data_IF_518247730927
#
_entry.id   IF_518247730927
#
_cell.length_a   1.000
_cell.length_b   1.000
_cell.length_c   1.000
_cell.angle_alpha   90.00
_cell.angle_beta   90.00
_cell.angle_gamma   90.00
#
_symmetry.space_group_name_H-M   'P 1'
#
loop_
_entity.id
_entity.type
_entity.pdbx_description
1 polymer ?
#
# COMPACT_ATOMS: atom_id res chain seq x y z
N UNK A 1 21.99 -7.23 -23.99
CA UNK A 1 22.20 -6.74 -23.22
C UNK A 1 20.46 -5.91 -22.30
N UNK A 2 20.28 -6.33 -21.09
CA UNK A 2 19.15 -6.02 -20.71
C UNK A 2 18.86 -4.81 -20.42
N UNK A 3 17.97 -3.95 -21.43
CA UNK A 3 18.05 -2.45 -20.49
C UNK A 3 16.78 -2.39 -19.75
N UNK A 4 17.14 -1.81 -18.87
CA UNK A 4 16.14 -1.60 -18.13
C UNK A 4 15.47 -0.37 -18.05
N UNK A 5 13.60 -0.27 -18.47
CA UNK A 5 12.98 1.02 -17.88
C UNK A 5 12.69 1.93 -16.91
N UNK A 6 12.84 3.19 -16.39
CA UNK A 6 12.70 3.81 -15.53
C UNK A 6 11.92 2.93 -14.08
N UNK A 7 10.78 2.56 -14.19
CA UNK A 7 10.05 1.84 -13.69
C UNK A 7 10.74 0.62 -13.13
N UNK A 8 11.72 -0.63 -13.84
CA UNK A 8 12.35 -1.56 -13.42
C UNK A 8 13.49 -1.03 -12.45
N UNK A 9 14.19 0.18 -12.84
CA UNK A 9 15.05 0.70 -12.04
C UNK A 9 14.81 1.09 -10.78
N UNK A 10 13.40 1.91 -10.70
CA UNK A 10 13.25 2.50 -9.15
C UNK A 10 12.71 0.90 -8.58
N UNK A 11 12.39 0.12 -9.24
CA UNK A 11 11.51 -0.90 -8.22
C UNK A 11 13.00 -1.74 -7.56
N UNK A 12 13.67 -2.05 -8.62
CA UNK A 12 15.33 -2.19 -7.76
C UNK A 12 15.51 -1.88 -6.86
N UNK A 13 15.63 -0.20 -6.59
CA UNK A 13 15.96 0.58 -5.44
C UNK A 13 14.67 0.26 -4.21
N UNK A 14 13.85 -0.35 -3.92
CA UNK A 14 13.23 -0.89 -3.11
C UNK A 14 13.57 -2.17 -1.85
N UNK A 15 13.52 -1.95 -0.85
CA UNK A 15 13.95 -2.98 -0.05
C UNK A 15 13.62 -4.30 -0.07
N UNK A 16 14.41 -5.10 0.17
CA UNK A 16 14.17 -6.82 -0.26
C UNK A 16 12.98 -6.86 0.53
N UNK A 17 11.72 -7.40 0.26
CA UNK A 17 10.47 -8.01 0.52
C UNK A 17 10.61 -8.56 1.73
N UNK A 18 11.54 -9.89 1.66
CA UNK A 18 11.58 -10.84 2.64
C UNK A 18 12.13 -10.44 4.05
N UNK A 19 12.67 -9.66 4.20
CA UNK A 19 13.47 -9.12 5.20
C UNK A 19 12.48 -7.53 5.16
N UNK A 20 12.02 -7.11 4.66
CA UNK A 20 10.90 -5.39 5.04
C UNK A 20 9.60 -5.64 5.51
N UNK A 21 9.11 -6.60 4.83
CA UNK A 21 7.55 -6.84 5.00
C UNK A 21 6.86 -7.34 6.42
N UNK A 22 7.53 -8.42 7.13
CA UNK A 22 7.71 -9.05 7.89
C UNK A 22 7.52 -7.96 9.46
N UNK A 23 8.87 -6.60 9.36
CA UNK A 23 8.79 -5.33 9.83
C UNK A 23 7.63 -4.23 9.68
N UNK A 24 7.15 -4.14 8.60
CA UNK A 24 6.09 -3.14 7.83
C UNK A 24 4.98 -3.87 8.72
N UNK A 25 4.84 -5.11 8.46
CA UNK A 25 3.40 -5.71 9.65
C UNK A 25 4.03 -5.71 10.67
N UNK A 26 4.71 -5.94 11.06
CA UNK A 26 4.92 -5.05 13.24
C UNK A 26 4.44 -3.86 13.32
N UNK A 27 5.01 -3.18 12.63
CA UNK A 27 4.86 -1.82 12.50
C UNK A 27 3.29 -0.96 12.38
N UNK A 28 2.43 -1.99 11.34
CA UNK A 28 1.18 -1.72 11.23
C UNK A 28 0.42 -2.06 12.47
N UNK A 29 0.83 -3.36 13.10
CA UNK A 29 -0.13 -3.39 14.41
C UNK A 29 0.64 -2.56 15.46
N UNK A 30 1.59 -2.10 15.56
CA UNK A 30 1.81 -1.11 16.75
C UNK A 30 0.76 0.30 16.38
N UNK A 31 1.13 0.63 15.19
CA UNK A 31 0.94 2.21 14.98
C UNK A 31 -0.98 1.87 14.65
N UNK A 32 -1.95 1.23 14.16
CA UNK A 32 -2.81 1.02 14.31
C UNK A 32 -4.10 -0.18 14.56
N UNK A 33 -3.24 -0.53 15.35
CA UNK A 33 -3.60 -1.83 16.67
C UNK A 33 -5.62 -2.15 16.53
N UNK A 34 -6.50 -0.76 16.55
CA UNK A 34 -7.54 -0.97 16.48
C UNK A 34 -8.14 -1.72 15.24
N UNK A 35 -7.39 -1.22 14.57
CA UNK A 35 -7.57 -1.86 12.64
C UNK A 35 -7.43 -3.03 12.28
N UNK A 36 -6.52 -4.02 13.42
CA UNK A 36 -5.81 -4.78 12.46
C UNK A 36 -6.26 -5.81 13.74
N UNK A 37 -6.96 -5.59 14.93
CA UNK A 37 -7.26 -6.74 15.51
C UNK A 37 -8.02 -7.59 15.39
N UNK A 38 -8.41 -7.65 14.52
CA UNK A 38 -9.31 -9.27 14.19
C UNK A 38 -8.18 -10.28 13.12
N UNK A 39 -6.99 -9.58 13.03
CA UNK A 39 -6.18 -9.88 12.17
C UNK A 39 -5.12 -10.85 13.33
N UNK A 40 -4.69 -12.24 12.76
CA UNK A 40 -3.65 -12.56 13.83
C UNK A 40 -2.49 -12.36 12.76
N UNK A 41 -1.12 -12.99 13.41
CA UNK A 41 -0.05 -12.21 13.01
C UNK A 41 0.06 -13.15 11.09
N UNK A 42 -0.36 -14.45 10.99
CA UNK A 42 0.27 -14.73 9.97
C UNK A 42 -0.91 -13.72 8.78
N UNK A 43 -2.42 -13.58 8.92
CA UNK A 43 -3.05 -12.75 8.19
C UNK A 43 -2.57 -11.67 7.91
N UNK A 44 -2.29 -11.38 8.70
CA UNK A 44 -1.63 -9.60 8.76
C UNK A 44 -0.56 -9.46 7.73
N UNK A 45 0.56 -10.51 8.34
CA UNK A 45 1.90 -10.72 7.37
C UNK A 45 1.44 -10.94 6.00
N UNK A 46 0.18 -11.73 5.07
CA UNK A 46 -0.20 -11.99 4.37
C UNK A 46 -1.16 -10.56 3.85
N UNK A 47 -1.68 -9.82 4.22
CA UNK A 47 -2.45 -8.86 4.18
C UNK A 47 -1.05 -7.08 3.54
N UNK A 48 -0.38 -7.41 4.25
CA UNK A 48 0.68 -6.69 4.08
C UNK A 48 1.17 -6.82 2.74
N UNK A 49 1.80 -7.95 2.67
CA UNK A 49 2.68 -8.59 1.73
C UNK A 49 1.48 -8.25 0.33
N UNK A 50 0.68 -8.25 0.58
CA UNK A 50 -0.57 -8.31 -0.65
C UNK A 50 -0.69 -6.77 -1.28
N UNK A 51 -0.93 -5.82 -0.23
CA UNK A 51 -0.83 -4.57 -0.40
C UNK A 51 0.05 -3.85 -0.50
N UNK A 52 1.41 -4.62 -0.27
CA UNK A 52 2.54 -3.94 -0.42
C UNK A 52 2.92 -4.22 -2.05
N UNK A 53 2.69 -5.73 -2.40
CA UNK A 53 3.22 -6.23 -3.63
C UNK A 53 2.08 -5.56 -4.25
N UNK A 54 0.65 -5.03 -4.35
CA UNK A 54 -0.28 -4.63 -5.62
C UNK A 54 0.41 -3.28 -5.70
N UNK A 55 0.92 -2.43 -4.98
CA UNK A 55 1.36 -1.33 -4.46
C UNK A 55 2.62 -0.81 -5.15
N UNK A 56 3.62 -1.66 -5.40
CA UNK A 56 4.47 -1.39 -5.44
C UNK A 56 4.52 -1.99 -7.65
N UNK A 57 4.16 -3.00 -7.54
CA UNK A 57 4.33 -3.58 -9.02
C UNK A 57 3.17 -3.21 -9.86
N UNK A 58 1.82 -3.19 -9.47
CA UNK A 58 1.01 -3.33 -10.08
C UNK A 58 0.18 -1.74 -10.21
N UNK A 59 0.24 -1.04 -9.26
CA UNK A 59 0.29 0.80 -9.04
C UNK A 59 1.63 1.63 -9.65
N UNK A 60 3.02 0.87 -9.69
CA UNK A 60 3.62 1.43 -9.90
C UNK A 60 4.49 2.28 -8.73
N UNK A 61 4.06 2.46 -7.41
CA UNK A 61 4.82 3.34 -6.03
C UNK A 61 5.53 2.95 -5.68
N UNK A 62 6.75 3.73 -6.41
CA UNK A 62 8.49 3.46 -5.63
C UNK A 62 8.69 3.89 -4.40
N UNK A 63 8.16 4.96 -4.62
CA UNK A 63 8.85 6.28 -3.73
C UNK A 63 8.30 5.61 -1.90
N UNK A 64 9.52 4.96 -1.18
CA UNK A 64 9.40 4.18 -0.07
C UNK A 64 8.54 4.46 1.04
N UNK A 65 8.74 6.25 1.18
CA UNK A 65 8.02 6.80 2.03
C UNK A 65 6.16 6.39 1.91
N UNK A 66 6.04 6.62 0.37
CA UNK A 66 4.67 6.78 -0.26
C UNK A 66 3.92 5.33 0.18
N UNK A 67 5.01 4.20 -0.49
CA UNK A 67 4.70 2.95 -0.60
C UNK A 67 4.19 2.82 0.89
N UNK A 68 4.71 2.81 1.86
CA UNK A 68 4.46 2.79 3.42
C UNK A 68 3.36 3.34 3.87
N UNK A 69 3.03 4.21 3.70
CA UNK A 69 1.90 5.03 4.45
C UNK A 69 0.69 4.47 3.34
N UNK A 70 0.75 4.00 1.72
CA UNK A 70 -0.12 3.38 1.00
C UNK A 70 -0.40 2.22 1.75
N UNK A 71 0.59 1.44 1.90
CA UNK A 71 0.25 0.07 2.09
C UNK A 71 -0.05 -0.22 3.70
N UNK A 72 -0.06 0.89 4.62
CA UNK A 72 -0.34 0.72 5.96
C UNK A 72 -1.90 1.41 6.07
N UNK A 73 -2.52 2.59 4.95
CA UNK A 73 -3.69 2.84 5.35
C UNK A 73 -4.72 1.71 4.53
N UNK A 74 -4.27 0.83 3.39
CA UNK A 74 -4.33 -0.09 2.88
C UNK A 74 -5.02 -1.44 3.33
N UNK A 75 -3.51 -1.92 4.45
CA UNK A 75 -4.66 -3.02 5.46
C UNK A 75 -4.97 -2.75 6.49
N UNK A 76 -4.95 -1.17 6.94
CA UNK A 76 -6.00 -0.61 8.04
C UNK A 76 -7.40 -0.76 7.52
N UNK A 77 -7.36 -0.76 6.08
CA UNK A 77 -8.77 -0.31 5.93
C UNK A 77 -9.60 -2.01 4.91
N UNK A 78 -8.51 -2.71 5.71
CA UNK A 78 -8.85 -4.22 5.02
C UNK A 78 -8.91 -4.68 3.46
N UNK A 79 -7.82 -3.50 2.66
CA UNK A 79 -7.99 -3.77 1.28
C UNK A 79 -8.73 -3.13 0.51
N UNK A 80 -9.50 -2.00 1.13
CA UNK A 80 -9.99 -1.32 0.27
C UNK A 80 -9.54 -0.23 -0.77
N UNK A 81 -8.15 0.42 -1.09
CA UNK A 81 -7.56 1.44 -1.84
C UNK A 81 -7.62 0.21 -2.87
N UNK A 82 -6.85 -0.89 -3.05
CA UNK A 82 -6.89 -1.65 -3.81
C UNK A 82 -8.10 -1.80 -4.74
N UNK A 83 -9.31 -2.36 -4.16
CA UNK A 83 -10.80 -2.94 -4.37
C UNK A 83 -11.44 -1.91 -4.95
N UNK A 84 -11.03 -0.85 -4.39
CA UNK A 84 -12.08 0.69 -5.31
C UNK A 84 -11.50 1.26 -6.48
N UNK A 85 -12.17 0.83 -7.67
CA UNK A 85 -11.69 1.15 -8.79
C UNK A 85 -11.48 2.27 -9.40
N UNK A 86 -12.09 2.87 -8.40
CA UNK A 86 -11.58 4.39 -9.15
C UNK A 86 -10.29 5.27 -8.42
N UNK A 87 -9.82 4.25 -7.44
CA UNK A 87 -8.67 4.35 -6.85
C UNK A 87 -7.34 4.06 -7.49
N UNK A 88 -7.63 2.94 -8.08
CA UNK A 88 -6.94 1.72 -9.38
C UNK A 88 -6.40 2.92 -10.47
N UNK A 89 -7.56 3.04 -11.05
CA UNK A 89 -7.68 3.94 -12.47
C UNK A 89 -7.15 5.13 -12.43
N UNK A 90 -7.11 6.02 -11.32
CA UNK A 90 -6.52 7.13 -11.06
C UNK A 90 -4.90 7.15 -10.69
N UNK A 91 -4.46 6.06 -10.30
CA UNK A 91 -3.07 5.85 -10.11
C UNK A 91 -2.51 5.32 -11.40
N UNK A 92 -3.36 4.96 -12.40
CA UNK A 92 -2.27 4.14 -13.46
C UNK A 92 -2.36 5.10 -14.60
N UNK A 93 -3.55 5.60 -14.75
CA UNK A 93 -3.11 6.78 -15.76
C UNK A 93 -2.87 8.23 -15.11
N UNK A 94 -1.69 7.94 -14.23
CA UNK A 94 -1.32 9.14 -13.64
C UNK A 94 0.43 9.47 -14.49
N UNK A 95 0.40 10.18 -14.72
CA UNK A 95 2.00 10.71 -15.17
C UNK A 95 3.14 10.25 -13.82
N UNK A 96 2.78 10.48 -12.96
CA UNK A 96 3.54 10.39 -11.47
C UNK A 96 2.80 9.57 -10.71
N UNK A 97 2.77 8.10 -10.59
CA UNK A 97 2.26 7.09 -9.60
C UNK A 97 2.34 7.65 -8.19
N UNK A 98 3.49 8.16 -8.00
CA UNK A 98 3.99 8.12 -6.63
C UNK A 98 3.22 9.54 -6.21
N UNK A 99 2.92 10.89 -6.86
CA UNK A 99 2.49 12.21 -6.50
C UNK A 99 0.71 11.75 -6.54
N UNK A 100 0.41 10.93 -7.56
CA UNK A 100 -0.81 10.90 -7.52
C UNK A 100 -1.19 10.18 -6.10
N UNK A 101 -0.33 9.23 -5.85
CA UNK A 101 -0.67 8.16 -4.54
C UNK A 101 -0.65 8.74 -3.65
N UNK A 102 0.74 10.44 -3.04
CA UNK A 102 0.22 10.86 -2.28
C UNK A 102 -0.65 12.07 -1.94
N UNK A 103 -0.51 12.17 -3.16
CA UNK A 103 -2.65 13.79 -3.17
C UNK A 103 -3.42 12.65 -2.39
N UNK A 104 -3.77 11.34 -3.00
CA UNK A 104 -4.75 10.51 -2.45
C UNK A 104 -4.65 10.22 -1.58
N UNK A 105 -3.31 9.75 -0.38
CA UNK A 105 -3.32 10.23 1.05
C UNK A 105 -3.55 10.84 2.03
N UNK A 106 -3.02 11.79 0.97
CA UNK A 106 -3.60 13.22 1.97
C UNK A 106 -5.12 13.85 1.60
N UNK A 107 -5.61 13.68 0.50
CA UNK A 107 -7.48 13.97 0.29
C UNK A 107 -8.07 12.90 1.28
N UNK A 108 -7.65 11.33 1.66
CA UNK A 108 -7.97 10.81 2.63
C UNK A 108 -8.10 11.04 4.45
N UNK A 109 -6.98 11.55 4.36
CA UNK A 109 -6.47 12.11 5.84
C UNK A 109 -7.37 12.98 6.00
N UNK A 110 -7.32 13.84 5.17
CA UNK A 110 -8.11 15.40 4.91
C UNK A 110 -9.60 15.43 5.81
N UNK A 111 -10.39 14.19 4.91
CA UNK A 111 -11.34 14.35 4.84
C UNK A 111 -12.20 14.04 5.66
N UNK A 112 -10.85 13.10 6.89
CA UNK A 112 -11.31 11.90 8.30
C UNK A 112 -12.26 11.19 7.34
N UNK A 113 -12.22 10.43 5.77
CA UNK A 113 -12.62 9.07 5.44
C UNK A 113 -11.55 8.13 5.41
N UNK A 114 -11.47 7.75 6.46
CA UNK A 114 -10.57 6.62 6.28
C UNK A 114 -11.54 5.57 5.86
N UNK A 115 -11.51 4.53 4.72
CA UNK A 115 -11.62 3.25 4.16
C UNK A 115 -11.91 2.29 5.78
N UNK A 116 -13.45 2.33 5.64
CA UNK A 116 -13.71 1.04 7.02
C UNK A 116 -13.85 -0.04 5.81
N UNK A 117 -13.07 -1.32 6.94
CA UNK A 117 -13.27 -2.34 6.17
C UNK A 117 -14.94 -2.95 5.95
N UNK A 118 -15.06 -3.49 5.00
CA UNK A 118 -16.48 -3.72 4.86
C UNK A 118 -16.71 -5.34 5.87
N UNK A 119 -17.45 -4.46 6.82
CA UNK A 119 -18.12 -5.90 7.76
C UNK A 119 -18.34 -6.53 6.86
N UNK A 120 -18.54 -7.98 6.49
CA UNK A 120 -18.54 -9.19 5.60
C UNK A 120 -19.85 -9.37 5.98
N UNK A 121 -21.16 -9.14 4.49
CA UNK A 121 -22.17 -9.81 4.20
C UNK A 121 -21.96 -11.21 3.49
#
# INVERSE_FOLDING_TARGET
MLTLDARQEALLRLPYPATFLPRLADEIRRDMPERVIGLDNRTLAAETERCYTYAAYELGITRLPVLVRWTKTDVGSGGALHREMTVDLTIRQADDPNLAAADLLAALAASHRWPTPRSGA
#
